data_IF_831314343437
#
_entry.id   IF_831314343437
#
_cell.length_a   1.000
_cell.length_b   1.000
_cell.length_c   1.000
_cell.angle_alpha   90.00
_cell.angle_beta   90.00
_cell.angle_gamma   90.00
#
_symmetry.space_group_name_H-M   'P 1'
#
loop_
_entity.id
_entity.type
_entity.pdbx_description
1 polymer ?
#
# COMPACT_ATOMS: atom_id res chain seq x y z
N UNK A 1 5.61 -11.11 -21.41
CA UNK A 1 5.02 -12.09 -20.35
C UNK A 1 5.80 -12.14 -19.56
N UNK A 2 5.66 -12.64 -18.13
CA UNK A 2 6.78 -12.51 -17.32
C UNK A 2 7.48 -13.60 -17.20
N UNK A 3 8.40 -13.78 -17.07
CA UNK A 3 9.35 -14.93 -16.49
C UNK A 3 9.00 -15.44 -15.36
N UNK A 4 7.79 -16.27 -14.89
CA UNK A 4 7.57 -16.60 -13.08
C UNK A 4 8.78 -17.35 -12.65
N UNK A 5 9.39 -18.12 -13.24
CA UNK A 5 10.68 -18.89 -12.76
C UNK A 5 11.80 -17.93 -12.60
N UNK A 6 11.66 -17.15 -12.94
CA UNK A 6 12.62 -16.12 -12.87
C UNK A 6 12.97 -15.55 -11.59
N UNK A 7 11.62 -15.06 -10.99
CA UNK A 7 10.69 -14.02 -10.48
C UNK A 7 10.65 -14.88 -8.98
N UNK A 8 10.01 -15.80 -9.19
CA UNK A 8 10.22 -16.66 -7.47
C UNK A 8 11.70 -17.23 -7.31
N UNK A 9 12.88 -17.26 -7.90
CA UNK A 9 13.84 -17.23 -7.27
C UNK A 9 14.27 -15.54 -7.09
N UNK A 10 13.93 -15.32 -6.98
CA UNK A 10 14.64 -13.54 -6.31
C UNK A 10 13.56 -14.23 -4.72
N UNK A 11 12.85 -14.98 -4.27
CA UNK A 11 12.22 -14.93 -3.48
C UNK A 11 12.55 -16.16 -2.21
N UNK A 12 13.10 -16.07 -1.48
CA UNK A 12 13.50 -17.38 -0.78
C UNK A 12 12.54 -18.39 0.03
N UNK A 13 11.04 -17.58 0.09
CA UNK A 13 9.86 -18.07 0.94
C UNK A 13 9.72 -19.48 -0.28
N UNK A 14 10.14 -19.33 -1.91
CA UNK A 14 9.44 -20.33 -2.35
C UNK A 14 10.56 -21.72 -2.80
N UNK A 15 11.79 -21.48 -1.77
CA UNK A 15 12.53 -22.47 -1.57
C UNK A 15 12.65 -23.02 -0.08
N UNK A 16 12.00 -22.44 0.63
CA UNK A 16 12.02 -22.90 2.47
C UNK A 16 10.98 -24.10 2.33
N UNK A 17 11.92 -25.31 2.79
CA UNK A 17 10.87 -26.31 3.12
C UNK A 17 9.79 -26.22 3.91
N UNK A 18 9.46 -25.30 4.89
CA UNK A 18 8.56 -25.44 5.58
C UNK A 18 6.87 -24.90 4.99
N UNK A 19 7.19 -24.02 3.55
CA UNK A 19 6.65 -23.99 3.59
C UNK A 19 6.26 -24.57 1.66
N UNK A 20 6.29 -25.58 1.62
CA UNK A 20 6.11 -26.35 0.32
C UNK A 20 5.16 -26.76 0.38
N UNK A 21 4.22 -27.28 -0.67
CA UNK A 21 2.62 -27.49 -0.85
C UNK A 21 2.07 -26.14 -0.23
N UNK A 22 2.45 -25.15 0.14
CA UNK A 22 1.48 -23.88 0.49
C UNK A 22 1.02 -23.12 -0.43
N UNK A 23 0.06 -22.55 -0.84
CA UNK A 23 0.03 -21.20 -1.67
C UNK A 23 -0.46 -20.09 -0.94
N UNK A 24 0.18 -18.88 -1.37
CA UNK A 24 -0.01 -17.70 -0.40
C UNK A 24 -0.71 -16.62 -1.10
N UNK A 25 -1.94 -16.19 -0.78
CA UNK A 25 -3.27 -15.47 -1.01
C UNK A 25 -2.97 -14.82 -0.18
N UNK A 26 -2.47 -13.97 1.14
CA UNK A 26 -2.33 -12.76 1.87
C UNK A 26 -1.16 -11.10 1.90
N UNK A 27 -1.39 -11.74 0.32
CA UNK A 27 -0.34 -10.50 -0.05
C UNK A 27 -0.49 -9.32 0.60
N UNK A 28 -2.07 -8.60 0.44
CA UNK A 28 -2.49 -7.39 0.97
C UNK A 28 -1.97 -7.43 2.60
N UNK A 29 -1.46 -8.25 3.18
CA UNK A 29 -1.26 -8.73 4.84
C UNK A 29 -0.06 -8.18 5.00
N UNK A 30 0.82 -8.37 3.83
CA UNK A 30 2.34 -8.31 3.53
C UNK A 30 2.96 -9.55 2.28
N UNK A 31 3.69 -9.07 1.37
CA UNK A 31 4.30 -9.84 0.88
C UNK A 31 5.70 -10.76 1.35
N UNK A 32 6.14 -11.79 0.80
CA UNK A 32 7.51 -12.37 0.60
C UNK A 32 8.81 -11.07 0.19
N UNK A 33 9.33 -11.14 1.25
CA UNK A 33 10.61 -10.72 1.03
C UNK A 33 11.56 -10.81 -0.13
N UNK A 34 11.92 -10.11 -1.27
CA UNK A 34 13.05 -10.38 -2.30
C UNK A 34 14.61 -10.44 -1.42
N UNK A 35 15.71 -11.21 -1.85
CA UNK A 35 16.61 -12.06 -1.78
C UNK A 35 17.74 -10.31 -1.81
N UNK A 36 17.24 -9.84 -2.42
CA UNK A 36 18.04 -8.81 -2.81
C UNK A 36 18.34 -7.51 -1.27
N UNK A 37 16.65 -7.35 -0.62
CA UNK A 37 16.42 -6.80 0.75
C UNK A 37 17.02 -7.96 2.06
N UNK A 38 17.24 -9.24 2.16
CA UNK A 38 17.81 -9.62 2.58
C UNK A 38 19.22 -9.51 2.84
N UNK A 39 20.10 -9.64 1.39
CA UNK A 39 20.88 -9.15 1.32
C UNK A 39 21.75 -8.17 1.90
N UNK A 40 20.89 -7.24 1.53
CA UNK A 40 21.41 -5.63 2.14
C UNK A 40 21.53 -5.98 3.96
N UNK A 41 20.31 -6.25 4.02
CA UNK A 41 20.15 -6.42 5.82
C UNK A 41 21.44 -7.05 6.40
N UNK A 42 21.59 -8.62 5.60
CA UNK A 42 22.88 -9.43 6.33
C UNK A 42 24.27 -8.15 6.20
N UNK A 43 24.21 -7.74 5.28
CA UNK A 43 25.90 -7.09 4.66
C UNK A 43 25.54 -6.03 5.78
N UNK A 44 24.53 -4.75 5.98
CA UNK A 44 24.06 -3.71 6.77
C UNK A 44 24.58 -4.30 8.63
N UNK A 45 24.10 -5.50 9.24
CA UNK A 45 24.10 -5.90 10.27
C UNK A 45 25.87 -6.49 10.42
N UNK A 46 26.22 -6.90 9.32
CA UNK A 46 27.95 -7.93 9.44
C UNK A 46 28.85 -6.72 9.43
N UNK A 47 28.72 -5.58 8.87
CA UNK A 47 29.61 -4.53 8.12
C UNK A 47 29.68 -3.30 8.92
N UNK A 48 27.83 -2.90 8.99
CA UNK A 48 27.91 -0.99 9.02
C UNK A 48 27.11 -0.98 10.52
N UNK A 49 26.67 -2.28 11.43
CA UNK A 49 26.56 -1.61 12.13
C UNK A 49 26.94 -0.47 13.39
N UNK A 50 26.89 0.97 12.55
CA UNK A 50 27.33 1.52 13.27
C UNK A 50 26.50 2.83 13.08
N UNK A 51 26.68 4.10 13.87
CA UNK A 51 26.32 5.41 13.88
C UNK A 51 26.84 6.05 12.46
N UNK A 52 25.80 6.16 11.83
CA UNK A 52 25.95 6.61 10.40
C UNK A 52 26.51 8.05 10.52
N UNK A 53 27.29 8.58 9.31
CA UNK A 53 27.44 9.90 8.54
C UNK A 53 28.58 10.37 9.73
N UNK A 54 29.62 9.56 10.56
CA UNK A 54 30.94 9.99 10.64
C UNK A 54 32.31 9.56 9.64
N UNK A 55 33.20 10.05 10.26
CA UNK A 55 34.47 9.91 8.94
C UNK A 55 35.07 8.96 8.92
N UNK A 56 35.10 7.79 9.40
CA UNK A 56 35.62 6.42 9.44
C UNK A 56 34.34 5.60 8.72
N UNK A 57 35.39 4.88 7.58
CA UNK A 57 34.75 3.96 6.37
C UNK A 57 33.55 3.71 6.36
N UNK A 58 33.17 2.16 7.51
CA UNK A 58 32.17 2.04 7.75
C UNK A 58 30.87 2.77 8.44
N UNK A 59 30.78 3.93 8.91
CA UNK A 59 30.11 4.93 9.11
C UNK A 59 29.83 5.59 8.09
N UNK A 60 30.92 5.69 7.22
CA UNK A 60 30.00 6.89 6.08
C UNK A 60 29.45 5.66 4.74
N UNK A 61 29.85 4.59 4.73
CA UNK A 61 29.32 4.00 3.61
C UNK A 61 27.74 3.70 4.35
N UNK A 62 27.87 3.63 5.77
CA UNK A 62 26.33 3.43 6.31
C UNK A 62 25.65 4.69 5.85
N UNK A 63 26.18 5.61 6.06
CA UNK A 63 25.28 6.86 5.45
C UNK A 63 24.86 7.00 4.10
N UNK A 64 25.89 6.34 3.33
CA UNK A 64 25.24 6.37 1.92
C UNK A 64 24.26 5.60 1.42
N UNK A 65 24.49 4.55 2.11
CA UNK A 65 23.25 3.27 1.71
C UNK A 65 21.97 3.79 1.91
N UNK A 66 21.67 4.65 3.45
CA UNK A 66 20.87 5.39 3.49
C UNK A 66 20.50 6.73 2.54
N UNK A 67 21.36 7.64 2.13
CA UNK A 67 21.08 8.47 1.44
C UNK A 67 20.55 8.19 0.29
N UNK A 68 21.22 6.88 -0.78
CA UNK A 68 20.74 6.02 -1.87
C UNK A 68 19.43 5.36 -2.02
N UNK A 69 18.47 5.48 -0.96
CA UNK A 69 17.23 4.97 -0.38
C UNK A 69 16.11 6.14 -1.54
N UNK A 70 16.33 7.15 -0.53
CA UNK A 70 15.27 8.19 -1.31
C UNK A 70 15.63 8.62 -2.76
N UNK A 71 16.50 8.75 -3.08
CA UNK A 71 17.01 9.03 -4.12
C UNK A 71 16.85 7.72 -5.55
N UNK A 72 16.49 6.84 -4.96
CA UNK A 72 16.19 5.28 -5.87
C UNK A 72 14.78 5.50 -6.00
N UNK A 73 13.41 5.80 -5.06
CA UNK A 73 12.42 5.39 -4.88
C UNK A 73 12.12 6.58 -5.68
N UNK A 74 12.79 7.76 -5.24
CA UNK A 74 12.08 9.20 -5.97
C UNK A 74 12.35 8.89 -7.58
N UNK A 75 12.81 8.66 -7.86
CA UNK A 75 12.91 7.78 -9.55
C UNK A 75 11.65 7.21 -9.80
N UNK A 76 11.49 6.18 -9.39
CA UNK A 76 10.48 5.36 -9.73
C UNK A 76 9.27 5.89 -9.25
N UNK A 77 9.10 7.32 -8.23
CA UNK A 77 7.83 7.79 -8.30
C UNK A 77 7.49 8.49 -8.36
N UNK A 78 8.40 9.39 -9.44
CA UNK A 78 8.42 10.24 -10.00
C UNK A 78 8.32 11.70 -9.97
N UNK A 79 9.02 11.81 -8.31
CA UNK A 79 9.31 12.94 -7.62
C UNK A 79 10.84 13.50 -7.17
N UNK A 80 10.82 14.66 -6.45
CA UNK A 80 12.10 14.69 -5.69
C UNK A 80 12.81 14.09 -4.52
N UNK A 81 14.19 14.14 -4.69
CA UNK A 81 14.78 12.92 -3.51
C UNK A 81 14.48 13.21 -2.68
N UNK A 82 14.31 15.26 -2.15
CA UNK A 82 13.97 15.80 -1.06
C UNK A 82 12.60 15.82 -1.04
N UNK A 83 11.52 14.86 -1.79
CA UNK A 83 10.63 14.74 -1.25
C UNK A 83 9.89 13.77 -0.64
N UNK A 84 10.88 12.61 -0.69
CA UNK A 84 10.86 11.33 0.01
C UNK A 84 11.59 11.01 1.46
N UNK A 85 10.42 10.74 2.35
CA UNK A 85 10.90 10.27 3.98
C UNK A 85 9.85 9.08 4.15
N UNK A 86 11.49 8.45 5.27
CA UNK A 86 11.24 7.26 5.82
C UNK A 86 10.67 7.13 6.80
N UNK A 87 9.81 6.62 7.23
CA UNK A 87 9.02 6.55 9.00
C UNK A 87 9.14 4.75 9.61
N UNK A 88 8.56 4.71 10.77
CA UNK A 88 8.50 3.54 11.08
C UNK A 88 7.69 2.57 10.39
N UNK A 89 6.51 3.16 9.80
CA UNK A 89 5.26 2.04 9.56
C UNK A 89 4.72 3.48 8.98
N UNK A 90 3.39 3.28 7.82
CA UNK A 90 2.51 4.04 7.41
C UNK A 90 1.79 4.59 8.50
N UNK A 91 1.35 3.55 9.37
CA UNK A 91 0.44 3.94 10.10
C UNK A 91 0.94 5.31 10.90
N UNK A 92 2.23 5.19 11.12
CA UNK A 92 3.18 5.87 12.15
C UNK A 92 3.56 7.34 11.43
N UNK A 93 3.45 6.89 10.52
CA UNK A 93 3.82 8.61 9.38
C UNK A 93 2.54 9.35 9.25
N UNK A 94 1.19 8.46 9.35
CA UNK A 94 -0.28 9.42 9.12
C UNK A 94 -0.52 9.83 10.59
N UNK A 95 -0.18 9.67 11.80
CA UNK A 95 0.06 9.92 12.94
C UNK A 95 1.00 11.20 12.86
N UNK A 96 1.93 11.55 12.43
CA UNK A 96 3.12 11.99 11.95
C UNK A 96 2.27 13.59 11.64
N UNK A 97 1.63 12.85 10.30
CA UNK A 97 1.17 14.00 9.40
C UNK A 97 0.19 14.63 10.00
N UNK A 98 -0.71 13.96 10.74
CA UNK A 98 -2.07 14.17 11.51
C UNK A 98 -1.63 15.49 12.46
N UNK A 99 -0.56 15.10 13.25
CA UNK A 99 -0.53 16.83 14.13
C UNK A 99 0.05 17.81 13.68
N UNK A 100 1.28 17.38 12.18
CA UNK A 100 1.73 18.61 11.86
C UNK A 100 0.59 19.31 11.03
N UNK A 101 0.02 18.57 10.52
CA UNK A 101 -1.34 19.32 9.98
C UNK A 101 -2.06 20.13 11.32
N UNK A 102 -2.03 19.64 11.65
CA UNK A 102 -3.64 20.54 13.34
C UNK A 102 -2.38 21.34 13.74
N UNK A 103 -1.24 21.31 14.08
CA UNK A 103 -0.50 22.80 13.87
C UNK A 103 -0.71 23.75 12.96
N UNK A 104 -1.23 23.83 12.01
CA UNK A 104 -1.51 24.67 10.95
C UNK A 104 -2.90 24.99 10.71
N UNK A 105 -4.15 24.02 11.13
CA UNK A 105 -5.30 23.96 10.43
C UNK A 105 -5.82 25.53 11.43
N UNK A 106 -6.80 26.50 11.13
CA UNK A 106 -7.58 27.03 11.81
C UNK A 106 -8.84 26.36 12.10
N UNK A 107 -9.27 26.54 13.87
CA UNK A 107 -10.56 26.53 13.38
C UNK A 107 -12.01 26.09 12.72
N UNK A 108 -12.44 25.49 12.42
CA UNK A 108 -13.57 25.45 11.59
C UNK A 108 -13.23 25.51 9.84
N UNK A 109 -11.96 25.32 9.53
CA UNK A 109 -11.48 24.54 8.51
C UNK A 109 -11.81 23.05 8.37
N UNK A 110 -11.76 22.76 6.99
CA UNK A 110 -12.35 20.75 6.96
C UNK A 110 -11.29 19.91 6.09
N UNK A 111 -11.16 18.62 7.11
CA UNK A 111 -10.92 17.89 6.18
C UNK A 111 -12.06 16.44 5.89
N UNK A 112 -11.69 16.16 4.50
CA UNK A 112 -12.48 14.78 4.06
C UNK A 112 -11.89 13.58 4.11
N UNK A 113 -12.49 12.81 4.72
CA UNK A 113 -12.09 11.36 4.70
C UNK A 113 -12.51 10.45 4.40
N UNK A 114 -12.19 9.62 3.09
CA UNK A 114 -13.02 8.81 2.65
C UNK A 114 -13.43 7.49 3.92
N UNK A 115 -14.58 6.80 3.37
CA UNK A 115 -14.98 5.60 4.30
C UNK A 115 -14.32 3.98 3.89
N UNK A 116 -13.66 4.19 2.57
CA UNK A 116 -12.69 3.06 2.36
C UNK A 116 -11.85 2.73 2.73
N UNK A 117 -11.31 3.60 3.69
CA UNK A 117 -9.95 3.68 4.27
C UNK A 117 -9.66 2.24 4.72
N UNK A 118 -8.10 1.92 4.99
CA UNK A 118 -7.62 1.36 6.04
C UNK A 118 -8.00 2.23 7.81
N UNK A 119 -8.00 1.52 8.83
CA UNK A 119 -7.75 2.66 10.16
C UNK A 119 -6.86 3.68 10.03
N UNK A 120 -5.77 3.43 9.71
CA UNK A 120 -4.33 3.78 9.83
C UNK A 120 -4.62 5.11 8.95
N UNK A 121 -5.23 5.55 7.78
CA UNK A 121 -5.67 6.59 7.52
C UNK A 121 -7.44 6.91 7.32
N UNK A 122 -7.55 6.64 8.74
CA UNK A 122 -8.94 7.04 8.88
C UNK A 122 -8.88 7.80 10.43
N UNK A 123 -8.79 6.47 10.97
CA UNK A 123 -8.59 6.90 12.32
C UNK A 123 -8.33 8.03 12.92
N UNK A 124 -7.01 8.36 12.46
CA UNK A 124 -6.46 9.46 13.36
C UNK A 124 -6.36 10.71 12.51
N UNK A 125 -7.13 10.96 11.72
CA UNK A 125 -7.85 12.22 10.91
C UNK A 125 -9.14 12.60 11.67
N UNK A 126 -9.82 11.83 11.44
CA UNK A 126 -11.13 11.63 12.65
C UNK A 126 -10.90 12.41 14.23
N UNK A 127 -9.76 12.48 14.50
CA UNK A 127 -9.19 12.58 15.85
C UNK A 127 -9.29 14.37 16.14
N UNK A 128 -8.95 14.84 14.74
CA UNK A 128 -8.79 16.11 14.30
C UNK A 128 -9.99 16.65 14.89
N UNK A 129 -11.11 16.27 14.67
CA UNK A 129 -12.69 16.60 15.22
C UNK A 129 -12.68 17.39 17.05
N UNK A 130 -12.38 16.78 17.59
CA UNK A 130 -11.68 16.89 19.15
C UNK A 130 -11.27 18.63 19.11
N UNK A 131 -10.57 18.72 17.99
CA UNK A 131 -9.44 19.96 18.05
C UNK A 131 -10.26 21.13 16.87
N UNK A 132 -11.60 21.36 16.66
CA UNK A 132 -12.58 22.14 16.04
C UNK A 132 -12.39 22.00 14.76
N UNK A 133 -11.66 20.76 14.12
CA UNK A 133 -11.38 20.77 12.59
C UNK A 133 -12.96 20.08 12.17
N UNK A 134 -13.33 20.70 11.26
CA UNK A 134 -14.63 20.03 10.34
C UNK A 134 -14.44 18.72 9.86
N UNK A 135 -14.43 17.58 10.34
CA UNK A 135 -14.19 16.51 9.57
C UNK A 135 -15.50 15.94 8.70
N UNK A 136 -15.15 16.07 7.34
CA UNK A 136 -16.05 15.22 6.94
C UNK A 136 -15.82 13.58 6.08
N UNK A 137 -16.85 12.72 5.93
CA UNK A 137 -17.03 11.84 5.36
C UNK A 137 -17.13 11.55 4.19
N UNK A 138 -16.39 10.91 3.40
CA UNK A 138 -16.80 10.66 1.95
C UNK A 138 -17.29 8.79 2.22
N UNK A 139 -18.93 8.98 1.88
CA UNK A 139 -19.14 7.64 1.96
C UNK A 139 -18.69 6.55 0.72
N UNK A 140 -19.05 5.49 0.99
CA UNK A 140 -19.09 4.46 -0.05
C UNK A 140 -20.70 4.35 -0.46
N UNK A 141 -20.54 3.79 -1.76
CA UNK A 141 -21.93 2.87 -1.43
C UNK A 141 -21.96 2.03 -0.49
N UNK A 142 -22.91 1.56 -0.42
CA UNK A 142 -23.48 0.43 0.21
C UNK A 142 -23.64 -1.02 -0.33
N UNK A 143 -23.65 -0.96 -1.58
CA UNK A 143 -24.04 -2.00 -2.22
C UNK A 143 -22.62 -2.83 -2.61
N UNK A 144 -21.70 -1.92 -3.07
CA UNK A 144 -19.96 -2.56 -3.67
C UNK A 144 -18.74 -2.02 -3.03
N UNK A 145 -19.69 -1.40 -1.43
CA UNK A 145 -18.16 -0.66 -0.99
C UNK A 145 -17.29 0.27 -1.82
N UNK A 146 -17.40 0.71 -3.19
CA UNK A 146 -16.85 1.91 -4.22
C UNK A 146 -17.16 2.84 -3.51
N UNK A 147 -16.00 3.94 -3.88
CA UNK A 147 -16.75 5.89 -4.01
C UNK A 147 -17.05 5.90 -4.91
N UNK A 148 -18.01 7.32 -4.93
CA UNK A 148 -18.74 7.90 -6.13
C UNK A 148 -18.24 9.39 -6.18
N UNK A 149 -17.25 9.70 -6.68
CA UNK A 149 -16.81 10.86 -7.55
C UNK A 149 -17.51 12.21 -6.96
N UNK A 150 -19.15 12.01 -7.55
CA UNK A 150 -20.17 12.76 -7.26
C UNK A 150 -20.37 13.18 -5.81
N UNK A 151 -20.02 12.37 -4.70
CA UNK A 151 -20.45 12.35 -3.34
C UNK A 151 -19.00 13.40 -2.73
N UNK A 152 -17.77 12.84 -3.40
CA UNK A 152 -16.61 14.08 -2.60
C UNK A 152 -17.05 15.23 -3.24
N UNK A 153 -17.91 15.76 -4.63
CA UNK A 153 -17.93 16.96 -5.26
C UNK A 153 -18.98 17.83 -4.16
N UNK A 154 -19.94 16.55 -3.36
CA UNK A 154 -20.66 17.52 -3.03
C UNK A 154 -20.04 17.79 -1.37
N UNK A 155 -18.94 17.24 -0.88
CA UNK A 155 -18.36 17.86 0.44
C UNK A 155 -17.46 18.69 0.23
N UNK A 156 -16.51 19.02 -1.26
CA UNK A 156 -16.17 20.30 -1.01
C UNK A 156 -16.31 21.38 -1.25
N UNK A 157 -15.80 22.58 -0.62
CA UNK A 157 -15.82 23.86 -0.66
C UNK A 157 -15.07 24.51 -0.39
N UNK A 158 -14.49 25.98 -0.01
CA UNK A 158 -13.43 26.45 0.14
C UNK A 158 -12.76 26.29 1.64
N UNK A 159 -13.22 25.69 2.63
CA UNK A 159 -12.81 25.32 3.78
C UNK A 159 -12.03 24.60 3.82
N UNK A 160 -12.53 23.08 2.71
CA UNK A 160 -11.48 22.04 2.87
C UNK A 160 -9.93 21.97 2.21
N UNK A 161 -9.07 21.77 3.26
CA UNK A 161 -7.59 21.60 3.44
C UNK A 161 -7.00 20.84 2.65
N UNK A 162 -7.32 19.51 3.56
CA UNK A 162 -7.06 18.20 3.15
C UNK A 162 -7.85 16.96 2.60
N UNK A 163 -7.98 16.14 1.35
CA UNK A 163 -8.88 14.96 1.34
C UNK A 163 -8.03 13.79 1.62
N UNK A 164 -8.12 13.23 2.42
CA UNK A 164 -7.54 11.73 2.77
C UNK A 164 -8.27 10.61 1.80
N UNK A 165 -7.49 10.02 0.65
CA UNK A 165 -7.81 8.58 -0.04
C UNK A 165 -7.25 7.83 0.02
N UNK A 166 -7.98 6.42 -0.10
CA UNK A 166 -6.47 5.35 -0.38
C UNK A 166 -6.72 5.47 -1.94
N UNK A 167 -5.52 4.56 -2.16
CA UNK A 167 -5.28 4.33 -3.92
C UNK A 167 -5.83 3.17 -4.54
N UNK A 168 -5.93 2.65 -3.55
CA UNK A 168 -6.42 0.87 -3.74
C UNK A 168 -7.06 0.40 -2.73
N UNK A 169 -8.28 -0.10 -2.38
CA UNK A 169 -9.06 -0.45 -1.17
C UNK A 169 -8.15 -1.82 -0.19
N UNK A 170 -7.83 -2.17 0.53
CA UNK A 170 -7.23 -3.23 1.37
C UNK A 170 -8.41 -4.41 1.12
N UNK A 171 -9.31 -3.88 1.19
CA UNK A 171 -10.57 -4.90 1.36
C UNK A 171 -11.58 -4.92 0.14
N UNK A 172 -12.05 -3.69 -0.29
CA UNK A 172 -12.72 -3.70 -1.72
C UNK A 172 -11.65 -3.92 -3.14
N UNK A 173 -10.62 -3.88 -3.09
CA UNK A 173 -10.10 -4.01 -3.98
C UNK A 173 -9.89 -2.95 -5.31
N UNK A 174 -10.64 -1.84 -5.39
CA UNK A 174 -10.95 -0.83 -6.35
C UNK A 174 -9.93 0.03 -6.17
N UNK A 175 -9.43 0.29 -7.57
CA UNK A 175 -8.07 1.20 -7.89
C UNK A 175 -9.08 2.57 -7.91
N UNK A 176 -8.79 3.35 -7.24
CA UNK A 176 -9.20 4.91 -6.84
C UNK A 176 -8.95 5.98 -8.02
N UNK A 177 -9.63 6.61 -8.87
CA UNK A 177 -9.04 7.45 -9.49
C UNK A 177 -8.83 8.48 -9.24
N UNK A 178 -7.61 8.69 -8.95
CA UNK A 178 -6.76 9.90 -8.39
C UNK A 178 -6.39 11.20 -8.62
N UNK A 179 -6.14 11.06 -10.02
CA UNK A 179 -5.62 12.00 -10.93
C UNK A 179 -7.48 12.85 -10.69
N UNK A 180 -8.98 12.36 -11.07
CA UNK A 180 -9.87 12.70 -11.30
C UNK A 180 -9.97 13.75 -9.74
N UNK A 181 -9.56 12.40 -8.70
CA UNK A 181 -9.74 13.51 -7.39
C UNK A 181 -8.77 14.26 -6.59
N UNK A 182 -7.51 14.15 -7.33
CA UNK A 182 -6.87 15.46 -7.31
C UNK A 182 -7.28 16.86 -7.75
N UNK A 183 -7.73 16.44 -9.05
CA UNK A 183 -8.20 17.61 -9.81
C UNK A 183 -9.73 18.63 -9.02
N UNK A 184 -9.85 17.54 -8.64
CA UNK A 184 -11.42 18.37 -7.94
C UNK A 184 -11.22 18.90 -6.46
N UNK A 185 -9.97 17.85 -5.68
CA UNK A 185 -9.10 19.01 -4.44
C UNK A 185 -8.70 19.84 -4.68
N UNK A 186 -7.89 19.97 -5.33
CA UNK A 186 -6.98 20.87 -6.13
C UNK A 186 -8.12 22.80 -6.41
N UNK A 187 -8.93 22.05 -7.29
CA UNK A 187 -10.55 23.05 -7.57
C UNK A 187 -11.00 23.85 -6.19
N UNK A 188 -10.70 22.72 -5.51
CA UNK A 188 -11.38 23.20 -4.03
C UNK A 188 -10.39 23.99 -2.65
N UNK A 189 -8.77 24.40 -3.81
CA UNK A 189 -8.15 24.63 -3.08
C UNK A 189 -7.65 23.62 -2.12
N UNK A 190 -7.84 23.02 -1.95
CA UNK A 190 -7.28 21.51 -1.14
C UNK A 190 -6.22 21.04 -1.44
N UNK A 191 -5.29 20.19 -0.39
CA UNK A 191 -4.44 18.88 -0.94
C UNK A 191 -4.91 17.29 -0.93
N UNK A 192 -4.37 16.80 -1.58
CA UNK A 192 -4.62 15.50 -1.72
C UNK A 192 -3.92 14.68 -1.23
N UNK A 193 -3.99 13.94 0.25
CA UNK A 193 -3.42 12.66 0.44
C UNK A 193 -3.64 11.58 0.18
N UNK A 194 -3.17 10.71 -0.09
CA UNK A 194 -2.96 9.19 -1.24
C UNK A 194 -2.60 7.91 -0.17
N UNK A 195 -3.21 7.18 0.46
CA UNK A 195 -2.61 6.02 1.21
C UNK A 195 -2.85 4.72 -0.22
N UNK A 196 -1.43 4.62 -0.67
CA UNK A 196 -0.84 3.86 -1.73
C UNK A 196 -0.58 2.23 -1.35
N UNK A 197 -0.51 2.17 -0.04
CA UNK A 197 -0.09 1.13 0.74
C UNK A 197 -0.37 -0.30 0.25
N UNK A 198 -2.05 -0.60 -0.34
CA UNK A 198 -2.07 -1.83 -0.92
C UNK A 198 -2.33 -1.22 -2.59
N UNK A 199 -1.56 -0.71 -3.23
CA UNK A 199 -1.46 -0.52 -4.49
C UNK A 199 0.01 -0.71 -5.07
N UNK A 200 0.91 0.25 -4.12
CA UNK A 200 2.65 -0.27 -4.35
C UNK A 200 2.78 -1.64 -4.87
N UNK A 201 2.54 -2.74 -4.10
CA UNK A 201 3.04 -4.30 -4.33
C UNK A 201 2.47 -4.52 -5.75
N UNK A 202 1.86 -3.88 -6.69
CA UNK A 202 1.45 -3.89 -8.27
C UNK A 202 2.14 -2.88 -8.85
N UNK A 203 3.14 -2.11 -8.62
CA UNK A 203 3.89 -1.21 -9.67
C UNK A 203 3.92 -0.06 -8.66
N UNK A 204 5.07 0.77 -8.53
CA UNK A 204 4.87 2.31 -8.27
C UNK A 204 4.15 3.04 -9.48
N UNK A 205 3.39 3.84 -8.48
CA UNK A 205 2.54 4.95 -9.71
C UNK A 205 3.86 6.25 -9.98
N UNK A 206 3.44 6.88 -11.03
CA UNK A 206 3.78 8.04 -11.06
C UNK A 206 2.87 9.03 -10.29
N UNK A 207 3.34 8.99 -9.09
CA UNK A 207 3.05 10.47 -7.82
C UNK A 207 2.66 11.77 -8.90
N UNK A 208 3.96 11.94 -9.47
CA UNK A 208 3.34 13.30 -10.25
C UNK A 208 1.94 13.78 -11.24
N UNK A 209 2.60 12.17 -11.56
CA UNK A 209 1.12 12.54 -12.76
C UNK A 209 -0.56 12.12 -12.31
N UNK A 210 -0.36 11.54 -10.61
CA UNK A 210 -1.21 11.15 -9.76
C UNK A 210 -1.87 12.81 -9.15
N UNK A 211 -0.89 13.76 -9.52
CA UNK A 211 -1.08 15.39 -9.01
C UNK A 211 -1.88 14.63 -7.13
N UNK A 212 -1.38 13.89 -7.02
CA UNK A 212 -1.21 13.61 -4.94
C UNK A 212 0.07 14.54 -4.35
N UNK A 213 -0.67 15.28 -3.81
CA UNK A 213 0.39 15.93 -2.77
C UNK A 213 1.30 15.57 -1.47
N UNK A 214 0.47 14.65 -0.88
CA UNK A 214 1.07 13.09 0.08
C UNK A 214 0.65 11.95 -0.74
N UNK A 215 1.66 10.84 -0.42
CA UNK A 215 1.66 10.00 -0.62
C UNK A 215 2.54 8.97 -0.25
N UNK A 216 1.68 7.67 0.84
CA UNK A 216 1.95 7.39 1.96
C UNK A 216 2.09 5.45 1.20
N UNK A 217 2.96 4.69 1.56
CA UNK A 217 2.78 3.32 1.46
C UNK A 217 4.17 2.69 2.45
N UNK A 218 4.36 1.18 2.30
CA UNK A 218 4.55 0.18 3.17
C UNK A 218 5.74 -0.70 2.39
N UNK A 219 6.65 -0.55 2.53
CA UNK A 219 7.63 -1.23 1.90
C UNK A 219 7.92 -2.94 2.42
N UNK A 220 7.23 -3.27 3.48
CA UNK A 220 6.71 -4.65 3.34
C UNK A 220 5.47 -5.25 2.95
N UNK A 221 4.98 -4.83 2.25
CA UNK A 221 3.62 -4.86 1.40
C UNK A 221 4.27 -4.85 -0.25
N UNK A 222 5.51 -4.36 -0.57
CA UNK A 222 6.48 -4.07 -1.71
C UNK A 222 7.42 -5.23 -1.34
N UNK A 223 7.71 -6.36 -0.96
CA UNK A 223 8.79 -7.07 -0.88
C UNK A 223 10.31 -6.38 -0.24
N UNK A 224 10.07 -5.76 0.69
CA UNK A 224 10.68 -4.83 1.30
C UNK A 224 11.02 -5.31 3.08
N UNK A 225 11.76 -4.24 3.71
CA UNK A 225 11.48 -4.24 5.07
C UNK A 225 9.85 -3.56 5.77
N UNK A 226 9.97 -4.00 7.10
CA UNK A 226 8.43 -3.45 8.08
C UNK A 226 9.32 -1.96 8.22
N UNK A 227 8.75 -1.26 6.77
CA UNK A 227 9.04 0.73 7.07
C UNK A 227 8.07 1.35 6.31
N UNK A 228 7.59 2.62 6.47
CA UNK A 228 6.50 3.29 5.75
C UNK A 228 7.37 4.41 5.33
N UNK A 229 6.88 4.62 3.99
CA UNK A 229 7.60 5.57 3.23
C UNK A 229 6.48 6.57 2.81
N UNK A 230 6.99 7.81 3.06
CA UNK A 230 5.96 9.70 2.70
C UNK A 230 6.58 10.34 1.43
N UNK A 231 5.90 10.41 0.73
CA UNK A 231 5.41 11.44 -0.22
C UNK A 231 5.15 12.45 0.24
N UNK A 232 6.01 13.65 0.48
CA UNK A 232 5.30 15.26 0.20
C UNK A 232 5.95 15.77 -0.60
N UNK A 233 5.51 16.27 -1.29
CA UNK A 233 5.67 17.37 -2.49
C UNK A 233 6.11 18.69 -1.75
N UNK A 234 6.71 19.71 -2.20
CA UNK A 234 7.34 20.43 -1.88
C UNK A 234 6.35 21.71 -1.91
N UNK A 235 5.36 22.26 -2.61
CA UNK A 235 3.88 22.35 -2.60
C UNK A 235 3.25 22.32 -1.89
N UNK A 236 3.61 20.97 -0.83
CA UNK A 236 2.46 21.02 0.09
C UNK A 236 2.69 20.46 1.54
N UNK A 237 4.42 21.26 1.92
CA UNK A 237 4.97 21.75 2.88
C UNK A 237 4.39 22.50 4.13
N UNK A 238 3.67 23.80 3.14
CA UNK A 238 3.21 24.97 4.27
C UNK A 238 1.81 24.36 4.92
N UNK A 239 1.77 23.08 4.24
CA UNK A 239 0.61 22.53 5.18
C UNK A 239 0.59 21.63 6.80
N UNK A 240 2.21 21.82 6.49
CA UNK A 240 2.58 20.72 7.85
C UNK A 240 3.65 21.45 8.52
N UNK A 241 3.16 21.66 9.72
CA UNK A 241 4.82 21.88 11.02
C UNK A 241 5.88 21.20 10.98
N UNK A 242 6.84 21.02 10.95
CA UNK A 242 7.81 20.45 11.28
C UNK A 242 8.01 19.51 12.59
N UNK A 243 7.72 17.74 12.75
CA UNK A 243 8.05 17.32 13.59
C UNK A 243 9.32 17.10 14.17
N UNK A 244 10.22 16.75 13.60
CA UNK A 244 11.44 16.50 13.72
C UNK A 244 12.17 17.29 15.25
N UNK A 245 13.29 16.84 15.51
CA UNK A 245 14.17 17.77 16.08
C UNK A 245 14.18 19.22 15.68
N UNK A 246 14.64 20.17 16.45
CA UNK A 246 14.20 21.90 15.76
C UNK A 246 15.63 21.79 15.19
N UNK A 247 16.57 21.12 15.15
CA UNK A 247 18.11 20.85 14.81
C UNK A 247 18.18 20.93 13.30
N UNK A 248 16.54 19.95 12.84
CA UNK A 248 16.52 19.41 11.54
C UNK A 248 15.10 19.91 10.76
N UNK A 249 14.86 21.04 11.64
CA UNK A 249 13.28 21.48 10.81
C UNK A 249 13.71 22.10 9.57
N UNK A 250 14.80 22.33 9.34
CA UNK A 250 15.06 23.08 7.72
C UNK A 250 16.07 21.47 6.45
N UNK A 251 16.03 20.62 7.44
CA UNK A 251 16.62 19.62 6.57
C UNK A 251 15.50 18.88 6.00
N UNK A 252 15.24 19.00 4.25
CA UNK A 252 14.31 18.34 3.77
C UNK A 252 14.57 17.01 3.75
N UNK A 253 15.37 16.25 4.57
CA UNK A 253 14.90 14.77 4.72
C UNK A 253 14.97 14.22 5.89
N UNK A 254 14.71 15.44 7.36
CA UNK A 254 14.38 14.66 8.31
C UNK A 254 13.25 15.73 9.14
N UNK A 255 12.76 16.77 8.38
CA UNK A 255 11.90 17.75 8.81
C UNK A 255 10.47 17.12 9.68
N UNK A 256 10.07 16.21 8.77
CA UNK A 256 8.97 15.51 9.31
C UNK A 256 9.07 13.98 9.95
N UNK A 257 10.33 13.71 10.73
CA UNK A 257 11.10 12.43 10.71
C UNK A 257 11.22 12.67 12.83
N UNK A 258 10.21 12.46 13.49
CA UNK A 258 10.47 12.79 14.91
C UNK A 258 11.93 11.96 15.63
N UNK A 259 12.14 10.82 14.94
CA UNK A 259 13.37 10.22 15.86
C UNK A 259 14.23 9.70 15.11
N UNK A 260 15.13 9.63 15.10
CA UNK A 260 16.64 8.43 13.84
C UNK A 260 15.43 7.53 13.30
N UNK A 261 15.60 7.27 12.19
CA UNK A 261 15.09 5.95 11.50
C UNK A 261 15.95 5.06 11.81
N UNK A 262 15.26 3.76 11.58
CA UNK A 262 16.33 2.20 11.67
C UNK A 262 16.93 2.25 10.38
N UNK A 263 18.17 2.39 10.56
CA UNK A 263 19.44 2.54 9.27
C UNK A 263 19.47 1.48 8.92
N UNK A 264 19.22 0.35 9.16
CA UNK A 264 19.48 -1.09 8.33
C UNK A 264 18.16 -0.61 7.85
N UNK A 265 16.97 -0.34 7.80
CA UNK A 265 15.38 -1.08 7.36
C UNK A 265 15.78 -0.27 6.11
N UNK A 266 16.35 1.33 6.31
CA UNK A 266 16.22 2.41 5.25
C UNK A 266 17.36 2.06 4.37
N UNK A 267 18.49 1.32 4.70
CA UNK A 267 19.39 1.32 3.63
C UNK A 267 18.65 -0.19 2.86
N UNK A 268 18.48 -1.47 3.26
CA UNK A 268 17.73 -2.40 3.03
C UNK A 268 16.64 -2.09 2.30
N UNK A 269 15.88 -1.37 2.59
CA UNK A 269 15.16 -0.62 1.61
C UNK A 269 15.05 -0.44 -0.24
N UNK A 270 16.47 -0.63 -0.64
CA UNK A 270 16.94 -0.23 -1.76
C UNK A 270 16.92 -1.93 -2.38
N UNK A 271 17.01 -2.66 -1.89
CA UNK A 271 16.70 -4.17 -2.34
C UNK A 271 15.56 -4.49 -2.80
N UNK A 272 14.49 -3.33 -2.73
CA UNK A 272 13.49 -3.60 -3.88
C UNK A 272 13.53 -2.83 -4.84
N UNK A 273 14.39 -1.94 -5.15
CA UNK A 273 14.98 -1.36 -6.27
C UNK A 273 15.90 -2.88 -6.64
N UNK A 274 16.35 -2.87 -6.10
CA UNK A 274 17.74 -3.38 -6.86
C UNK A 274 16.93 -4.78 -7.31
N UNK A 275 15.62 -5.40 -6.69
CA UNK A 275 14.92 -6.42 -7.60
C UNK A 275 14.22 -5.93 -8.50
N UNK A 276 13.35 -4.89 -8.65
CA UNK A 276 13.24 -4.24 -9.76
C UNK A 276 14.28 -3.86 -10.96
N UNK A 277 14.98 -3.33 -10.68
CA UNK A 277 16.03 -3.31 -12.09
C UNK A 277 16.79 -5.09 -12.22
N UNK A 278 16.82 -5.47 -11.85
CA UNK A 278 16.97 -7.20 -12.34
C UNK A 278 15.84 -7.93 -12.72
N UNK A 279 14.59 -7.45 -12.31
CA UNK A 279 13.51 -7.61 -13.06
C UNK A 279 13.36 -7.45 -14.62
N UNK A 280 13.73 -5.95 -14.78
CA UNK A 280 13.39 -4.99 -15.94
C UNK A 280 14.58 -5.37 -16.75
N UNK A 281 15.29 -5.57 -16.48
CA UNK A 281 16.89 -6.05 -16.97
C UNK A 281 17.28 -7.65 -17.96
N UNK A 282 16.49 -8.59 -16.60
CA UNK A 282 15.87 -9.98 -17.51
C UNK A 282 14.88 -10.28 -18.73
N UNK A 283 14.16 -9.05 -18.24
CA UNK A 283 13.05 -8.62 -19.88
C UNK A 283 13.75 -8.08 -20.42
N UNK A 284 14.84 -7.62 -20.99
CA UNK A 284 15.50 -6.68 -21.87
C UNK A 284 15.11 -5.32 -21.78
N UNK A 285 15.02 -4.45 -20.67
CA UNK A 285 14.65 -3.08 -20.64
C UNK A 285 16.04 -3.09 -20.40
N UNK A 286 16.03 -1.45 -21.37
CA UNK A 286 17.51 -0.75 -21.93
C UNK A 286 17.33 0.64 -21.48
N UNK A 287 16.05 1.48 -21.12
CA UNK A 287 15.68 2.98 -20.87
C UNK A 287 15.15 2.47 -19.95
N UNK A 288 16.70 3.15 -18.73
CA UNK A 288 15.89 3.24 -17.41
C UNK A 288 14.99 4.51 -17.00
N UNK A 289 14.80 5.47 -17.86
CA UNK A 289 13.48 6.57 -17.57
C UNK A 289 12.21 5.57 -17.64
N UNK A 290 12.21 4.44 -18.68
CA UNK A 290 10.57 3.88 -19.00
C UNK A 290 10.62 2.54 -18.08
N UNK A 291 11.59 2.00 -17.02
CA UNK A 291 11.52 1.21 -16.53
C UNK A 291 10.33 0.97 -15.01
N UNK A 292 10.40 2.41 -14.61
CA UNK A 292 8.81 2.28 -13.54
C UNK A 292 7.79 1.70 -14.43
N UNK A 293 7.55 2.47 -15.62
CA UNK A 293 6.17 1.84 -16.52
C UNK A 293 6.43 0.19 -16.81
N UNK A 294 7.18 -0.15 -17.23
CA UNK A 294 7.85 -1.77 -17.83
C UNK A 294 7.57 -2.09 -16.68
N UNK A 295 8.01 -2.33 -15.35
CA UNK A 295 7.61 -3.11 -13.84
C UNK A 295 6.01 -3.16 -13.53
N UNK A 296 5.82 -2.32 -13.76
CA UNK A 296 4.20 -1.98 -13.75
C UNK A 296 3.08 -3.26 -14.50
N UNK A 297 3.73 -2.59 -16.17
CA UNK A 297 3.28 -3.38 -16.84
C UNK A 297 3.00 -5.18 -17.19
N UNK A 298 4.89 -5.38 -16.59
CA UNK A 298 4.89 -6.58 -16.17
C UNK A 298 4.53 -7.40 -15.24
N UNK A 299 3.68 -6.43 -13.97
CA UNK A 299 3.18 -6.79 -12.94
C UNK A 299 1.41 -7.22 -13.37
N UNK A 300 1.04 -5.77 -14.09
CA UNK A 300 -0.50 -6.13 -14.54
C UNK A 300 -0.84 -7.31 -15.72
N UNK A 301 0.40 -7.51 -16.22
CA UNK A 301 0.30 -8.95 -17.27
C UNK A 301 0.37 -9.86 -16.30
N UNK A 302 0.73 -10.13 -15.44
CA UNK A 302 1.14 -11.64 -14.83
C UNK A 302 -0.17 -12.18 -13.81
N UNK A 303 -1.14 -10.69 -13.24
CA UNK A 303 -1.91 -10.36 -12.63
C UNK A 303 -3.48 -10.22 -13.06
N UNK A 304 -3.31 -9.87 -13.82
CA UNK A 304 -4.86 -9.71 -14.63
C UNK A 304 -5.66 -10.86 -15.18
N UNK A 305 -4.86 -12.19 -15.13
CA UNK A 305 -5.37 -13.59 -16.24
C UNK A 305 -6.02 -13.92 -14.49
N UNK A 306 -5.37 -14.09 -13.65
CA UNK A 306 -5.60 -14.58 -12.10
C UNK A 306 -6.24 -13.46 -11.60
N UNK A 307 -7.05 -12.56 -11.48
CA UNK A 307 -8.12 -11.49 -11.72
C UNK A 307 -9.37 -12.20 -12.12
N UNK A 308 -9.35 -12.29 -13.45
CA UNK A 308 -10.37 -12.67 -14.24
C UNK A 308 -10.60 -14.25 -13.72
N UNK A 309 -9.92 -15.24 -13.65
CA UNK A 309 -10.41 -16.08 -13.20
C UNK A 309 -11.13 -16.75 -12.37
N UNK A 310 -10.36 -15.77 -10.82
CA UNK A 310 -10.92 -16.04 -9.54
C UNK A 310 -12.22 -15.17 -9.65
N UNK A 311 -12.41 -13.83 -10.38
CA UNK A 311 -13.76 -13.16 -10.52
C UNK A 311 -14.80 -14.14 -11.02
N UNK A 312 -14.25 -14.64 -12.12
CA UNK A 312 -15.40 -15.63 -12.75
C UNK A 312 -15.90 -17.03 -12.10
N UNK A 313 -15.13 -17.41 -11.18
CA UNK A 313 -15.42 -18.55 -10.08
C UNK A 313 -16.54 -17.88 -9.41
N UNK A 314 -16.14 -16.52 -8.36
CA UNK A 314 -16.80 -16.13 -7.24
C UNK A 314 -18.40 -15.52 -8.03
N UNK A 315 -18.18 -15.44 -9.16
CA UNK A 315 -19.30 -14.81 -9.69
C UNK A 315 -20.48 -15.94 -10.49
N UNK A 316 -19.70 -17.04 -10.61
CA UNK A 316 -20.62 -18.27 -10.88
C UNK A 316 -21.54 -19.36 -9.65
N UNK A 317 -21.32 -18.23 -8.40
CA UNK A 317 -21.48 -18.63 -7.25
C UNK A 317 -22.46 -17.93 -6.88
N UNK A 318 -23.94 -18.48 -6.59
CA UNK A 318 -24.92 -17.82 -5.89
C UNK A 318 -25.35 -17.78 -4.64
N UNK A 319 -24.41 -18.57 -3.53
CA UNK A 319 -23.76 -17.83 -2.40
C UNK A 319 -22.58 -17.48 -1.92
N UNK A 320 -21.76 -16.40 -2.33
CA UNK A 320 -20.80 -15.80 -2.43
C UNK A 320 -21.30 -14.23 -2.95
N UNK A 321 -21.19 -13.55 -1.87
CA UNK A 321 -21.13 -11.98 -2.23
C UNK A 321 -20.14 -11.65 -2.44
N UNK A 322 -19.62 -10.92 -3.75
CA UNK A 322 -18.45 -10.22 -4.23
C UNK A 322 -18.24 -8.39 -3.35
N UNK A 323 -17.35 -8.69 -2.74
CA UNK A 323 -17.19 -7.06 -2.33
C UNK A 323 -16.11 -6.45 -3.44
N UNK A 324 -16.93 -5.20 -3.95
CA UNK A 324 -15.77 -4.48 -5.03
C UNK A 324 -15.90 -4.24 -6.35
N UNK A 325 -15.37 -3.83 -7.40
CA UNK A 325 -15.67 -3.93 -8.60
C UNK A 325 -15.77 -5.72 -8.95
N UNK A 326 -16.17 -5.97 -10.27
CA UNK A 326 -16.21 -7.09 -10.57
C UNK A 326 -15.23 -7.21 -12.04
N UNK A 327 -15.26 -5.66 -12.34
CA UNK A 327 -14.91 -5.65 -13.38
C UNK A 327 -12.88 -6.19 -13.34
N UNK A 328 -12.45 -7.02 -14.13
CA UNK A 328 -10.94 -7.27 -13.62
C UNK A 328 -9.97 -5.81 -13.81
N UNK A 329 -10.18 -4.87 -14.51
CA UNK A 329 -8.88 -3.68 -14.67
C UNK A 329 -9.42 -2.71 -13.62
N UNK A 330 -10.71 -2.55 -12.96
CA UNK A 330 -10.78 -1.48 -11.85
C UNK A 330 -10.40 -1.94 -10.70
N UNK A 331 -9.31 -3.09 -10.68
CA UNK A 331 -9.13 -3.23 -9.46
C UNK A 331 -7.34 -3.92 -9.73
N UNK A 332 -7.06 -4.04 -7.91
CA UNK A 332 -5.80 -4.38 -7.82
C UNK A 332 -6.44 -6.04 -7.31
N UNK A 333 -5.08 -7.22 -7.43
CA UNK A 333 -5.16 -8.41 -7.39
C UNK A 333 -5.30 -8.97 -5.42
N UNK A 334 -6.94 -8.31 -5.21
CA UNK A 334 -7.57 -8.16 -4.03
C UNK A 334 -8.51 -8.76 -4.03
N UNK A 335 -9.31 -9.30 -4.16
CA UNK A 335 -10.74 -10.23 -4.19
C UNK A 335 -11.17 -10.70 -2.50
N UNK A 336 -12.55 -9.95 -2.04
CA UNK A 336 -12.98 -10.06 -0.80
C UNK A 336 -14.38 -10.56 -1.14
N UNK A 337 -14.49 -11.62 -0.47
CA UNK A 337 -16.42 -11.66 -0.29
C UNK A 337 -16.65 -12.00 0.91
N UNK A 338 -17.97 -12.36 1.45
CA UNK A 338 -18.66 -12.80 2.38
C UNK A 338 -19.39 -13.97 2.23
N UNK A 339 -19.80 -14.93 2.61
CA UNK A 339 -20.71 -16.04 2.23
C UNK A 339 -21.70 -15.87 3.36
N UNK A 340 -23.01 -16.26 3.18
CA UNK A 340 -24.29 -15.91 3.76
C UNK A 340 -24.31 -16.80 4.90
N UNK A 341 -24.04 -16.92 6.45
CA UNK A 341 -24.43 -17.78 7.24
C UNK A 341 -22.82 -18.57 7.39
N UNK A 342 -21.62 -18.09 7.15
CA UNK A 342 -20.55 -18.54 7.22
C UNK A 342 -19.79 -17.59 7.38
N UNK A 343 -18.96 -17.89 8.81
CA UNK A 343 -18.04 -16.67 9.10
C UNK A 343 -16.67 -17.28 8.67
N UNK A 344 -16.20 -15.90 7.91
CA UNK A 344 -14.71 -15.97 7.23
C UNK A 344 -13.85 -16.34 8.02
N UNK A 345 -13.37 -16.59 9.22
CA UNK A 345 -12.64 -17.45 10.13
C UNK A 345 -12.88 -19.00 9.98
N UNK A 346 -13.93 -19.32 9.58
CA UNK A 346 -14.26 -20.96 9.66
C UNK A 346 -13.67 -21.66 7.95
N UNK A 347 -14.05 -20.15 7.04
CA UNK A 347 -13.38 -20.29 5.66
C UNK A 347 -12.02 -20.60 5.70
N UNK A 348 -11.60 -19.49 6.53
CA UNK A 348 -9.74 -19.26 6.27
C UNK A 348 -9.15 -20.85 7.29
N UNK A 349 -9.98 -20.95 7.95
CA UNK A 349 -9.16 -22.56 9.04
C UNK A 349 -8.82 -23.69 7.97
N UNK A 350 -10.63 -23.53 7.14
CA UNK A 350 -10.46 -24.51 6.24
C UNK A 350 -9.75 -24.45 4.98
N UNK A 351 -9.69 -23.32 4.69
CA UNK A 351 -8.42 -23.13 3.44
C UNK A 351 -6.67 -23.40 3.89
N UNK A 352 -6.58 -23.28 5.18
CA UNK A 352 -5.54 -23.54 5.73
C UNK A 352 -5.00 -25.11 6.18
N UNK A 353 -6.12 -25.74 5.99
CA UNK A 353 -6.00 -27.25 5.93
C UNK A 353 -5.79 -27.88 4.74
N UNK A 354 -5.81 -27.17 3.80
CA UNK A 354 -5.82 -27.13 2.05
C UNK A 354 -4.40 -26.70 1.87
N UNK A 355 -3.60 -26.15 2.10
CA UNK A 355 -2.49 -25.50 1.62
C UNK A 355 -2.73 -23.87 1.37
N UNK A 356 -3.28 -23.53 1.60
CA UNK A 356 -4.11 -21.94 1.39
C UNK A 356 -3.73 -21.39 2.47
N UNK A 357 -3.14 -19.98 1.90
CA UNK A 357 -2.88 -18.89 3.06
C UNK A 357 -3.45 -18.06 2.92
N UNK A 358 -4.61 -18.07 2.97
CA UNK A 358 -5.53 -16.69 2.73
C UNK A 358 -6.51 -15.81 4.26
N UNK A 359 -6.54 -15.01 3.69
CA UNK A 359 -7.00 -13.77 5.22
C UNK A 359 -8.28 -13.95 5.99
N UNK A 360 -8.71 -13.60 6.73
CA UNK A 360 -10.18 -13.67 7.06
C UNK A 360 -10.40 -13.23 8.10
N UNK A 361 -11.26 -11.69 8.35
CA UNK A 361 -11.97 -10.77 8.93
C UNK A 361 -11.84 -9.84 8.55
N UNK A 362 -11.94 -8.09 9.08
CA UNK A 362 -12.59 -7.08 8.82
C UNK A 362 -11.43 -6.34 8.01
N UNK A 363 -9.90 -6.69 8.07
CA UNK A 363 -8.92 -5.77 7.88
C UNK A 363 -8.33 -4.77 8.03
N UNK A 364 -8.78 -3.91 9.36
CA UNK A 364 -8.68 -2.79 9.48
C UNK A 364 -9.52 -2.01 8.91
N UNK A 365 -10.72 -2.47 8.40
CA UNK A 365 -12.17 -1.50 7.81
C UNK A 365 -13.51 -1.74 8.21
N UNK A 366 -12.87 -1.92 9.37
CA UNK A 366 -14.61 -2.02 10.10
C UNK A 366 -15.73 -1.18 9.97
N UNK A 367 -14.99 0.27 9.55
CA UNK A 367 -15.71 1.04 9.39
C UNK A 367 -16.37 1.19 8.25
N UNK A 368 -15.59 0.71 7.36
CA UNK A 368 -16.61 0.25 5.72
C UNK A 368 -17.44 -1.03 6.19
N UNK A 369 -17.30 -2.08 6.78
CA UNK A 369 -17.93 -3.05 6.49
C UNK A 369 -19.60 -2.65 7.41
N UNK A 370 -19.07 -1.25 8.50
CA UNK A 370 -20.56 -0.68 9.28
C UNK A 370 -21.36 -0.25 7.96
N UNK A 371 -20.69 0.64 6.99
CA UNK A 371 -21.12 1.57 5.78
C UNK A 371 -22.02 0.57 4.98
N UNK A 372 -21.25 -0.70 4.51
CA UNK A 372 -21.90 -2.04 3.56
C UNK A 372 -22.71 -2.65 4.11
N UNK A 373 -23.63 -2.05 5.78
CA UNK A 373 -24.29 -3.13 6.31
C UNK A 373 -24.25 -4.63 6.63
N UNK A 374 -22.12 -4.65 6.64
CA UNK A 374 -22.05 -6.12 7.04
C UNK A 374 -21.19 -5.89 8.61
N UNK A 375 -21.49 -7.08 9.15
CA UNK A 375 -20.57 -7.43 10.38
C UNK A 375 -19.29 -7.67 10.07
N UNK A 376 -18.51 -6.79 11.09
CA UNK A 376 -17.38 -6.64 11.28
C UNK A 376 -16.77 -8.19 12.09
N UNK A 377 -17.26 -8.60 12.66
CA UNK A 377 -17.39 -9.64 13.61
C UNK A 377 -17.40 -11.06 12.84
N UNK A 378 -17.97 -11.02 11.64
CA UNK A 378 -18.26 -12.48 10.93
C UNK A 378 -17.36 -12.37 10.13
N UNK A 379 -16.73 -11.21 9.40
CA UNK A 379 -15.76 -10.44 8.58
C UNK A 379 -15.76 -11.22 7.26
N UNK A 380 -14.58 -11.05 6.08
CA UNK A 380 -14.76 -11.51 4.57
C UNK A 380 -13.90 -11.95 4.74
N UNK A 381 -13.41 -13.07 4.16
CA UNK A 381 -12.63 -13.86 2.71
C UNK A 381 -11.92 -12.98 2.12
N UNK A 382 -10.68 -12.89 2.34
CA UNK A 382 -9.61 -11.81 1.44
C UNK A 382 -8.57 -12.86 0.96
N UNK A 383 -8.75 -13.11 -0.44
CA UNK A 383 -7.48 -12.91 -1.17
C UNK A 383 -7.23 -12.06 -2.23
N UNK A 384 -5.51 -12.34 -2.00
CA UNK A 384 -4.76 -11.22 -2.20
C UNK A 384 -3.20 -12.06 -3.00
N UNK A 385 -3.16 -11.11 -4.12
CA UNK A 385 -1.64 -11.91 -4.80
C UNK A 385 -1.07 -11.05 -5.76
N UNK A 386 -0.05 -11.42 -6.16
CA UNK A 386 0.98 -10.81 -6.66
C UNK A 386 1.63 -11.77 -7.93
N UNK A 387 2.61 -10.67 -8.93
CA UNK A 387 3.37 -11.48 -9.65
C UNK A 387 3.48 -12.37 -10.20
N UNK A 388 4.14 -12.92 -8.75
CA UNK A 388 4.81 -14.37 -8.36
C UNK A 388 3.66 -15.49 -8.20
N UNK A 389 2.41 -15.21 -8.09
CA UNK A 389 1.40 -16.02 -7.94
C UNK A 389 1.37 -17.04 -9.32
N UNK A 390 1.60 -18.43 -9.37
CA UNK A 390 1.19 -19.11 -10.80
C UNK A 390 -0.13 -19.34 -10.72
N UNK A 391 -0.23 -19.96 -12.25
CA UNK A 391 -1.52 -20.74 -12.79
C UNK A 391 -1.71 -22.11 -11.49
N UNK A 392 -0.78 -22.76 -11.16
CA UNK A 392 -0.91 -24.11 -10.34
C UNK A 392 -1.54 -23.62 -9.01
N UNK A 393 -1.18 -22.20 -8.18
CA UNK A 393 -1.83 -21.75 -7.05
C UNK A 393 -3.26 -21.55 -7.38
N UNK A 394 -3.43 -20.77 -8.85
CA UNK A 394 -4.54 -20.60 -8.90
C UNK A 394 -5.63 -21.57 -8.56
N UNK A 395 -5.21 -22.46 -9.59
CA UNK A 395 -6.01 -24.28 -9.54
C UNK A 395 -6.42 -24.47 -8.24
N UNK A 396 -5.51 -24.92 -7.49
CA UNK A 396 -5.46 -25.07 -6.20
C UNK A 396 -6.45 -24.66 -4.97
N UNK A 397 -6.11 -22.64 -5.88
CA UNK A 397 -7.05 -21.94 -4.77
C UNK A 397 -8.89 -22.24 -5.26
N UNK A 398 -8.89 -22.82 -6.35
CA UNK A 398 -10.07 -22.77 -6.87
C UNK A 398 -11.01 -23.91 -5.96
N UNK A 399 -10.12 -25.20 -6.18
CA UNK A 399 -10.19 -26.46 -5.80
C UNK A 399 -10.54 -26.44 -4.02
N UNK A 400 -9.80 -26.19 -3.45
CA UNK A 400 -10.01 -25.36 -2.09
C UNK A 400 -11.58 -25.02 -2.31
N UNK A 401 -11.57 -23.71 -2.51
CA UNK A 401 -12.81 -23.25 -2.14
C UNK A 401 -13.80 -24.27 -2.25
N UNK A 402 -13.88 -24.77 -3.76
CA UNK A 402 -14.83 -25.56 -3.99
C UNK A 402 -15.22 -26.62 -2.97
N UNK A 403 -14.40 -27.25 -2.20
CA UNK A 403 -14.12 -27.97 -1.13
C UNK A 403 -14.49 -27.57 0.26
N UNK A 404 -14.73 -26.09 0.06
CA UNK A 404 -14.65 -25.73 1.39
C UNK A 404 -16.02 -24.86 1.27
N UNK A 405 -16.76 -24.41 0.08
CA UNK A 405 -18.19 -23.89 0.15
C UNK A 405 -18.91 -24.55 -0.41
N UNK A 406 -18.65 -26.10 -0.46
CA UNK A 406 -19.90 -27.10 -0.87
C UNK A 406 -20.70 -26.96 1.20
N UNK A 407 -21.98 -27.15 0.91
CA UNK A 407 -23.24 -27.21 1.47
C UNK A 407 -23.22 -28.48 2.09
#
# INVERSE_FOLDING_TARGET
MIDLDFVRRQFPAFATPSLNGQSFFENAGGSYMCQQVIDRFNRYFEQRKVQPYYAFAASKIAGEEMDLAPIRFARYLNVGADEVLFGPSTSQNTYVLARACLERLAEGEAIIVSAQEHEANSGVWRKLADYGIDVRIWPVDPADGRLRLSDLLSLLDNKVRLVAVTHCSNLVGEINPVRQIADATHEAGGLLLVDGVSYCPHGFPDVDALGADVYLFSTYKTYGPHQGVMVIRNAARPLFAPQSHFFNHDNPMKWMVPAGPDHAQVAAANGVIDYFDALDAHHGGQDDSERPRRITDLFKSAETPHIRTLLEYIESRNDVHLIGPSDPEARAATISFVVPHMKAADIGKKLATKGIMAGAGHYYAARLFNQMGLDPDAGAVRLSFVHYTSIADMTKLIAALDGTLKR
#
